data_IF_651507175724
#
_entry.id   IF_651507175724
#
_cell.length_a   1.000
_cell.length_b   1.000
_cell.length_c   1.000
_cell.angle_alpha   90.00
_cell.angle_beta   90.00
_cell.angle_gamma   90.00
#
_symmetry.space_group_name_H-M   'P 1'
#
loop_
_entity.id
_entity.type
_entity.pdbx_description
1 polymer ?
#
# COMPACT_ATOMS: atom_id res chain seq x y z
N UNK A 1 21.58 26.87 20.69
CA UNK A 1 20.95 26.47 19.15
C UNK A 1 19.71 25.17 19.56
N UNK A 2 18.59 25.88 19.23
CA UNK A 2 17.30 25.62 18.37
C UNK A 2 17.40 24.43 17.54
N UNK A 3 17.52 23.40 18.08
CA UNK A 3 16.99 22.43 16.62
C UNK A 3 15.86 22.30 16.35
N UNK A 4 15.53 22.76 15.17
CA UNK A 4 14.13 22.64 14.44
C UNK A 4 14.02 21.74 13.47
N UNK A 5 13.06 20.34 14.20
CA UNK A 5 12.74 19.18 13.27
C UNK A 5 12.21 19.81 12.68
N UNK A 6 12.64 19.62 11.22
CA UNK A 6 11.37 20.34 9.99
C UNK A 6 10.00 19.53 9.25
N UNK A 7 9.59 18.83 9.98
CA UNK A 7 8.95 17.45 9.78
C UNK A 7 8.34 16.75 10.63
N UNK A 8 6.91 16.44 10.20
CA UNK A 8 6.02 15.52 11.66
C UNK A 8 6.07 14.29 11.31
N UNK A 9 6.54 13.57 11.71
CA UNK A 9 6.43 11.86 11.41
C UNK A 9 4.81 11.08 12.30
N UNK A 10 4.34 10.71 11.05
CA UNK A 10 3.04 10.19 11.67
C UNK A 10 3.60 8.32 11.35
N UNK A 11 2.93 7.97 12.00
CA UNK A 11 3.06 6.71 12.27
C UNK A 11 1.75 5.56 11.74
N UNK A 12 1.96 4.99 10.40
CA UNK A 12 0.55 4.08 10.10
C UNK A 12 0.83 2.77 10.71
N UNK A 13 -0.08 2.11 11.06
CA UNK A 13 -0.17 0.98 11.75
C UNK A 13 0.20 -0.73 10.57
N UNK A 14 1.44 -0.05 9.77
CA UNK A 14 1.97 -1.39 9.02
C UNK A 14 3.04 -2.02 9.46
N UNK A 15 2.42 -3.20 9.82
CA UNK A 15 3.44 -4.22 10.54
C UNK A 15 4.63 -4.84 9.91
N UNK A 16 4.40 -5.09 8.47
CA UNK A 16 5.34 -6.26 7.45
C UNK A 16 4.96 -4.88 5.80
N UNK A 17 6.38 -5.18 5.54
CA UNK A 17 6.13 -4.79 4.12
C UNK A 17 7.06 -5.20 3.31
N UNK A 18 6.88 -5.91 1.90
CA UNK A 18 7.37 -6.19 1.01
C UNK A 18 6.95 -5.63 -0.20
N UNK A 19 8.67 -4.93 -0.79
CA UNK A 19 8.27 -4.13 -2.03
C UNK A 19 8.80 -5.17 -3.27
N UNK A 20 8.43 -5.62 -4.73
CA UNK A 20 8.50 -6.35 -5.53
C UNK A 20 8.61 -5.73 -6.65
N UNK A 21 9.77 -5.07 -7.00
CA UNK A 21 9.99 -4.63 -8.41
C UNK A 21 9.86 -5.50 -9.42
N UNK A 22 9.37 -5.41 -10.53
CA UNK A 22 9.27 -6.21 -11.89
C UNK A 22 10.23 -5.74 -13.02
N UNK A 23 11.30 -6.22 -13.09
CA UNK A 23 12.64 -5.37 -13.56
C UNK A 23 12.67 -6.10 -15.08
N UNK A 24 12.57 -7.56 -15.22
CA UNK A 24 12.95 -8.47 -16.14
C UNK A 24 12.06 -8.34 -17.32
N UNK A 25 10.81 -8.46 -17.03
CA UNK A 25 9.39 -8.55 -17.53
C UNK A 25 8.77 -8.15 -17.24
N UNK A 26 8.66 -6.81 -16.77
CA UNK A 26 7.33 -5.98 -16.17
C UNK A 26 5.58 -6.88 -16.93
N UNK A 27 4.92 -7.09 -15.92
CA UNK A 27 3.85 -7.29 -16.30
C UNK A 27 3.14 -5.95 -17.39
N UNK A 28 2.04 -6.22 -17.70
CA UNK A 28 1.73 -5.46 -18.73
C UNK A 28 1.31 -3.98 -18.50
N UNK A 29 0.47 -4.28 -17.24
CA UNK A 29 -0.50 -3.20 -16.71
C UNK A 29 0.81 -2.85 -15.30
N UNK A 30 0.85 -3.51 -14.90
CA UNK A 30 2.44 -3.35 -13.57
C UNK A 30 3.49 -3.19 -13.38
N UNK A 31 4.21 -2.22 -13.06
CA UNK A 31 6.05 -2.36 -12.70
C UNK A 31 5.96 -3.05 -11.42
N UNK A 32 5.30 -3.20 -10.57
CA UNK A 32 5.88 -3.90 -9.14
C UNK A 32 4.33 -3.94 -8.20
N UNK A 33 4.73 -4.81 -6.99
CA UNK A 33 3.74 -4.49 -5.74
C UNK A 33 4.45 -4.03 -4.71
N UNK A 34 3.66 -3.53 -3.89
CA UNK A 34 4.09 -3.49 -2.25
C UNK A 34 2.78 -4.04 -1.56
N UNK A 35 3.11 -4.91 -0.84
CA UNK A 35 2.34 -5.79 0.21
C UNK A 35 2.91 -5.64 1.77
N UNK A 36 1.64 -4.70 1.82
CA UNK A 36 1.71 -4.74 3.33
C UNK A 36 0.51 -5.57 4.53
N UNK A 37 1.01 -5.90 5.50
CA UNK A 37 0.08 -6.24 6.49
C UNK A 37 -0.17 -5.15 7.37
N UNK A 38 -1.17 -4.74 7.36
CA UNK A 38 -1.80 -3.97 8.67
C UNK A 38 -2.56 -4.24 9.75
N UNK A 39 -2.24 -3.99 11.09
CA UNK A 39 -2.41 -4.40 12.27
C UNK A 39 -2.59 -3.08 13.19
N UNK A 40 -3.74 -2.33 13.27
CA UNK A 40 -4.33 -1.55 14.24
C UNK A 40 -4.97 -0.03 13.48
N UNK A 41 -5.68 0.38 14.42
CA UNK A 41 -6.17 1.37 13.96
C UNK A 41 -5.72 2.63 12.79
N UNK A 42 -6.60 3.39 12.33
CA UNK A 42 -8.58 2.87 11.78
C UNK A 42 -8.57 1.84 10.92
N UNK A 43 -7.81 1.04 10.20
CA UNK A 43 -7.72 0.25 9.04
C UNK A 43 -8.56 -1.21 9.82
N UNK A 44 -7.67 -1.68 11.21
CA UNK A 44 -8.04 -3.25 11.51
C UNK A 44 -7.07 -3.92 11.30
N UNK A 45 -7.48 -5.17 10.87
CA UNK A 45 -6.03 -6.18 10.25
C UNK A 45 -6.47 -6.78 9.08
N UNK A 46 -5.20 -7.21 8.48
CA UNK A 46 -5.66 -7.60 7.14
C UNK A 46 -4.21 -7.46 6.09
N UNK A 47 -4.60 -7.86 4.98
CA UNK A 47 -3.53 -7.30 3.61
C UNK A 47 -4.17 -6.05 2.90
N UNK A 48 -3.15 -5.34 2.11
CA UNK A 48 -2.99 -4.47 2.00
C UNK A 48 -1.90 -4.64 0.40
N UNK A 49 -2.29 -4.46 -0.57
CA UNK A 49 -1.26 -4.22 -1.90
C UNK A 49 -1.82 -3.42 -2.87
N UNK A 50 -0.69 -2.81 -3.04
CA UNK A 50 -0.68 -1.17 -3.55
C UNK A 50 0.15 -1.64 -4.89
N UNK A 51 -0.73 -1.65 -5.92
CA UNK A 51 0.03 -2.10 -7.60
C UNK A 51 0.18 -1.00 -8.06
N UNK A 52 2.03 -0.68 -8.26
CA UNK A 52 1.98 0.43 -9.23
C UNK A 52 2.10 0.17 -10.63
N UNK A 53 1.47 1.16 -11.38
CA UNK A 53 1.11 0.59 -13.21
C UNK A 53 2.06 1.42 -13.44
N UNK A 54 2.28 1.16 -15.13
CA UNK A 54 3.25 1.79 -15.94
C UNK A 54 2.56 3.07 -16.10
N UNK A 55 1.34 3.65 -16.03
CA UNK A 55 0.88 4.91 -16.65
C UNK A 55 0.90 5.94 -15.22
N UNK A 56 1.95 5.90 -14.44
CA UNK A 56 2.23 6.69 -12.75
C UNK A 56 0.74 6.47 -12.31
N UNK A 57 -0.33 5.48 -12.12
CA UNK A 57 -1.42 5.51 -10.85
C UNK A 57 -0.68 4.48 -9.68
N UNK A 58 -1.58 4.17 -9.30
CA UNK A 58 -1.93 2.70 -8.49
C UNK A 58 -3.07 2.16 -7.96
N UNK A 59 -2.89 1.26 -8.35
CA UNK A 59 -4.44 0.38 -7.74
C UNK A 59 -4.02 -0.36 -6.21
N UNK A 60 -5.30 -0.30 -5.82
CA UNK A 60 -4.96 -1.02 -4.44
C UNK A 60 -5.97 -1.74 -4.27
N UNK A 61 -5.61 -2.89 -3.38
CA UNK A 61 -6.37 -4.03 -3.15
C UNK A 61 -6.28 -4.53 -1.62
N UNK A 62 -7.53 -4.17 -0.99
CA UNK A 62 -7.38 -4.29 0.29
C UNK A 62 -8.58 -5.94 0.64
N UNK A 63 -7.90 -6.25 1.76
CA UNK A 63 -8.39 -7.73 2.41
C UNK A 63 -10.01 -7.17 3.15
N UNK A 64 -10.76 -7.75 2.65
CA UNK A 64 -12.21 -7.65 3.24
C UNK A 64 -12.40 -7.41 4.75
N UNK A 65 -11.48 -8.11 5.63
CA UNK A 65 -11.00 -7.75 6.75
C UNK A 65 -10.79 -5.74 6.72
N UNK A 66 -9.93 -5.36 6.42
CA UNK A 66 -9.62 -3.99 6.59
C UNK A 66 -10.62 -3.54 6.43
N UNK A 67 -11.32 -1.97 7.86
CA UNK A 67 -12.07 -1.13 7.13
C UNK A 67 -11.60 0.20 5.87
N UNK A 68 -12.34 0.12 5.12
CA UNK A 68 -11.97 0.89 4.50
C UNK A 68 -12.20 2.21 4.84
N UNK A 69 -11.24 3.05 4.10
CA UNK A 69 -11.33 4.65 4.36
C UNK A 69 -11.54 5.57 3.27
N UNK A 70 -12.89 6.30 3.28
CA UNK A 70 -12.84 6.93 2.59
C UNK A 70 -12.44 7.87 1.58
N UNK A 71 -11.45 8.88 2.57
CA UNK A 71 -10.98 9.80 2.36
C UNK A 71 -8.95 9.31 1.84
N UNK A 72 -8.94 7.96 2.17
CA UNK A 72 -7.45 7.52 2.01
C UNK A 72 -6.67 7.77 0.56
N UNK A 73 -6.22 9.25 0.51
CA UNK A 73 -5.31 9.01 -0.45
C UNK A 73 -4.17 8.88 -0.80
N UNK A 74 -3.86 7.72 -1.63
CA UNK A 74 -3.11 6.67 -2.26
C UNK A 74 -1.95 7.94 -3.21
N UNK A 75 -1.60 8.96 -2.98
CA UNK A 75 -0.58 9.78 -3.20
C UNK A 75 0.72 9.28 -3.72
N UNK A 76 1.29 8.21 -3.40
CA UNK A 76 2.51 7.10 -2.81
C UNK A 76 3.18 7.12 -4.87
N UNK A 77 2.14 7.62 -5.75
CA UNK A 77 2.59 7.77 -7.25
C UNK A 77 2.22 8.87 -7.43
N UNK A 78 3.02 9.21 -8.96
CA UNK A 78 3.00 10.29 -9.37
C UNK A 78 1.28 11.47 -9.59
N UNK A 79 0.41 10.18 -10.01
CA UNK A 79 -0.66 10.68 -10.44
C UNK A 79 -1.95 9.73 -9.43
N UNK A 80 -1.65 9.26 -8.52
CA UNK A 80 -2.45 9.20 -7.06
C UNK A 80 -3.01 7.41 -7.68
N UNK A 81 -4.50 7.71 -6.78
CA UNK A 81 -5.14 6.13 -7.13
C UNK A 81 -5.88 6.62 -8.65
N UNK A 82 -5.83 5.14 -8.94
CA UNK A 82 -6.89 4.72 -10.03
C UNK A 82 -7.80 3.87 -9.48
N UNK A 83 -7.69 3.38 -9.12
CA UNK A 83 -8.43 1.84 -8.21
C UNK A 83 -8.72 1.74 -7.14
N UNK A 84 -9.67 1.56 -5.76
CA UNK A 84 -9.68 0.97 -4.43
C UNK A 84 -10.81 -0.08 -5.09
N UNK A 85 -9.87 -1.11 -4.42
CA UNK A 85 -10.93 -2.42 -4.56
C UNK A 85 -11.08 -3.25 -3.10
N UNK A 86 -11.99 -3.54 -2.68
CA UNK A 86 -11.86 -4.66 -1.69
C UNK A 86 -12.33 -6.17 -1.96
N UNK A 87 -11.27 -6.90 -1.66
CA UNK A 87 -11.09 -8.55 -2.07
C UNK A 87 -10.72 -9.00 -1.15
N UNK A 88 -11.26 -10.33 -1.00
CA UNK A 88 -10.59 -11.75 0.24
C UNK A 88 -9.39 -11.99 -0.07
N UNK A 89 -8.12 -11.60 0.33
CA UNK A 89 -6.78 -12.05 -0.13
C UNK A 89 -6.75 -13.17 1.01
N UNK A 90 -6.41 -14.40 -0.01
CA UNK A 90 -5.96 -15.77 0.60
C UNK A 90 -4.81 -15.99 0.23
N UNK A 91 -4.47 -17.08 1.33
CA UNK A 91 -3.06 -17.52 1.24
C UNK A 91 -1.51 -16.45 1.02
N UNK A 92 -1.70 -15.45 1.45
CA UNK A 92 -0.81 -14.50 1.77
C UNK A 92 0.18 -14.53 2.98
N UNK A 93 1.11 -14.68 2.34
CA UNK A 93 2.20 -14.77 3.62
C UNK A 93 3.81 -14.34 3.28
N UNK A 94 4.32 -13.45 4.46
CA UNK A 94 4.99 -11.78 5.02
C UNK A 94 6.21 -12.85 5.77
N UNK A 95 7.38 -14.36 5.21
CA UNK A 95 8.28 -14.25 5.37
C UNK A 95 8.91 -13.50 6.03
N UNK A 96 10.21 -13.94 7.57
CA UNK A 96 11.14 -13.09 7.86
C UNK A 96 12.22 -13.22 7.03
#
# INVERSE_FOLDING_TARGET
MKNIIPFIVNYSPIKKLAIIPFEKKPDKIYKGFELQYIDGKPYGNGYRIVAYRKDSYVDVYDDISLQFQEDEKFNVAEKGLNRHVRVAIKKAYLEK
#
